data_IF_492675769754
#
_entry.id   IF_492675769754
#
_cell.length_a   1.000
_cell.length_b   1.000
_cell.length_c   1.000
_cell.angle_alpha   90.00
_cell.angle_beta   90.00
_cell.angle_gamma   90.00
#
_symmetry.space_group_name_H-M   'P 1'
#
loop_
_entity.id
_entity.type
_entity.pdbx_description
1 polymer ?
#
# COMPACT_ATOMS: atom_id res chain seq x y z
N UNK A 1 23.61 -60.28 20.74
CA UNK A 1 23.83 -59.03 21.68
C UNK A 1 24.96 -57.96 22.09
N UNK A 2 25.24 -57.18 21.12
CA UNK A 2 26.24 -56.06 22.02
C UNK A 2 26.04 -55.03 20.26
N UNK A 3 26.09 -54.23 20.64
CA UNK A 3 25.88 -53.01 19.37
C UNK A 3 26.43 -52.12 20.41
N UNK A 4 27.79 -52.35 20.10
CA UNK A 4 28.92 -51.27 20.65
C UNK A 4 29.05 -49.88 19.72
N UNK A 5 28.05 -49.31 19.36
CA UNK A 5 27.77 -48.18 18.50
C UNK A 5 29.10 -47.03 18.89
N UNK A 6 29.87 -47.12 18.64
CA UNK A 6 31.30 -46.05 18.66
C UNK A 6 30.89 -44.78 19.82
N UNK A 7 30.72 -44.45 20.59
CA UNK A 7 30.21 -43.23 21.29
C UNK A 7 30.99 -41.98 20.36
N UNK A 8 32.22 -42.57 19.64
CA UNK A 8 33.28 -41.09 18.92
C UNK A 8 32.69 -41.23 17.49
N UNK A 9 31.95 -42.06 17.14
CA UNK A 9 31.49 -42.06 16.01
C UNK A 9 29.75 -41.38 15.75
N UNK A 10 29.14 -41.76 16.77
CA UNK A 10 27.98 -40.55 17.10
C UNK A 10 28.23 -39.44 17.20
N UNK A 11 29.60 -38.73 18.55
CA UNK A 11 29.72 -37.55 18.52
C UNK A 11 30.13 -37.13 17.56
N UNK A 12 31.23 -37.61 16.19
CA UNK A 12 31.24 -37.08 15.31
C UNK A 12 30.43 -36.78 14.12
N UNK A 13 29.44 -37.52 14.39
CA UNK A 13 28.59 -37.46 13.05
C UNK A 13 27.68 -36.35 13.38
N UNK A 14 27.67 -35.80 15.07
CA UNK A 14 26.57 -35.10 15.92
C UNK A 14 27.32 -33.80 15.46
N UNK A 15 28.76 -34.05 15.73
CA UNK A 15 29.63 -32.73 15.45
C UNK A 15 29.50 -32.30 14.31
N UNK A 16 29.84 -32.94 13.25
CA UNK A 16 29.26 -32.46 11.67
C UNK A 16 28.01 -32.39 11.33
N UNK A 17 26.85 -32.82 12.35
CA UNK A 17 25.27 -31.98 11.60
C UNK A 17 25.12 -30.73 12.28
N UNK A 18 26.05 -30.51 13.15
CA UNK A 18 25.62 -28.91 13.76
C UNK A 18 26.36 -28.03 13.03
N UNK A 19 27.34 -28.39 11.94
CA UNK A 19 27.92 -27.08 11.29
C UNK A 19 27.31 -26.47 9.98
N UNK A 20 25.84 -27.05 9.56
CA UNK A 20 25.46 -26.85 8.07
C UNK A 20 24.08 -26.17 8.41
N UNK A 21 23.92 -25.32 9.23
CA UNK A 21 22.59 -24.69 9.42
C UNK A 21 23.03 -22.74 9.32
N UNK A 22 24.17 -22.55 8.79
CA UNK A 22 23.95 -21.08 8.27
C UNK A 22 22.92 -20.96 7.37
N UNK A 23 21.79 -20.32 8.22
CA UNK A 23 20.62 -20.07 7.76
C UNK A 23 20.77 -18.48 7.00
N UNK A 24 21.34 -18.70 5.46
CA UNK A 24 21.59 -17.38 5.11
C UNK A 24 20.31 -16.62 5.33
N UNK A 25 20.45 -15.25 6.16
CA UNK A 25 19.13 -14.07 5.94
C UNK A 25 19.33 -13.71 4.62
N UNK A 26 18.83 -14.06 3.97
CA UNK A 26 18.24 -13.48 2.59
C UNK A 26 17.85 -12.12 3.23
N UNK A 27 18.92 -11.12 3.33
CA UNK A 27 18.32 -9.46 2.92
C UNK A 27 17.45 -9.56 1.60
N UNK A 28 16.40 -9.65 1.59
CA UNK A 28 15.36 -9.45 0.76
C UNK A 28 15.13 -7.69 0.82
N UNK A 29 16.32 -7.36 0.09
CA UNK A 29 15.95 -6.14 0.20
C UNK A 29 14.76 -5.52 -0.57
N UNK A 30 13.78 -4.65 -0.23
CA UNK A 30 12.44 -4.33 -0.71
C UNK A 30 13.30 -3.94 -2.05
N UNK A 31 12.08 -4.19 -2.90
CA UNK A 31 12.36 -3.87 -4.59
C UNK A 31 11.23 -2.96 -5.18
N UNK A 32 10.61 -2.67 -4.08
CA UNK A 32 9.92 -1.45 -4.23
C UNK A 32 9.94 -0.20 -4.68
N UNK A 33 9.68 0.98 -5.56
CA UNK A 33 9.98 2.00 -5.92
C UNK A 33 9.62 2.95 -5.14
N UNK A 34 11.34 3.72 -4.42
CA UNK A 34 10.49 5.05 -3.43
C UNK A 34 10.22 6.07 -4.21
N UNK A 35 9.17 6.42 -3.52
CA UNK A 35 8.49 7.65 -3.66
C UNK A 35 8.79 8.63 -2.20
N UNK A 36 10.57 9.47 -2.90
CA UNK A 36 10.32 10.46 -2.28
C UNK A 36 9.45 11.62 -1.63
N UNK A 37 9.15 11.68 -0.72
CA UNK A 37 8.55 13.13 -0.46
C UNK A 37 9.19 14.02 0.54
N UNK A 38 8.56 15.13 0.75
CA UNK A 38 8.71 16.31 2.00
C UNK A 38 7.81 15.43 3.12
N UNK A 39 8.12 15.74 4.45
CA UNK A 39 7.43 15.36 4.97
C UNK A 39 6.15 15.85 5.65
N UNK A 40 5.81 16.89 5.03
CA UNK A 40 4.37 17.55 4.67
C UNK A 40 3.38 16.88 3.81
N UNK A 41 4.15 16.78 2.76
CA UNK A 41 3.53 15.49 1.17
C UNK A 41 3.47 14.27 1.77
N UNK A 42 4.30 13.67 2.21
CA UNK A 42 3.87 12.04 3.28
C UNK A 42 3.03 12.12 4.22
N UNK A 43 2.50 13.16 5.06
CA UNK A 43 1.76 12.70 5.90
C UNK A 43 0.32 13.08 5.21
N UNK A 44 0.38 14.19 4.38
CA UNK A 44 -0.98 14.48 3.64
C UNK A 44 -1.32 12.93 2.70
N UNK A 45 -0.37 12.38 2.07
CA UNK A 45 -0.50 10.95 1.38
C UNK A 45 -0.85 9.93 2.60
N UNK A 46 -0.43 9.51 3.55
CA UNK A 46 -0.30 8.78 4.53
C UNK A 46 -2.32 9.34 5.17
N UNK A 47 -2.54 10.38 5.70
CA UNK A 47 -3.78 11.11 5.92
C UNK A 47 -4.36 10.21 5.20
N UNK A 48 -4.85 10.65 3.46
CA UNK A 48 -5.60 10.27 2.77
C UNK A 48 -5.88 8.28 2.59
N UNK A 49 -4.64 7.88 2.87
CA UNK A 49 -4.50 6.33 3.14
C UNK A 49 -5.36 5.83 4.36
N UNK A 50 -5.13 6.33 5.43
CA UNK A 50 -5.57 6.01 6.77
C UNK A 50 -7.24 6.21 6.85
N UNK A 51 -7.76 7.43 5.71
CA UNK A 51 -8.81 7.78 5.62
C UNK A 51 -9.74 6.46 4.52
N UNK A 52 -8.84 6.19 3.06
CA UNK A 52 -9.32 5.17 2.65
C UNK A 52 -9.60 4.14 3.70
N UNK A 53 -8.82 3.34 4.13
CA UNK A 53 -8.53 1.67 4.83
C UNK A 53 -9.76 2.16 5.81
N UNK A 54 -9.95 3.32 6.84
CA UNK A 54 -10.95 3.34 8.13
C UNK A 54 -12.13 3.30 7.24
N UNK A 55 -12.35 4.35 5.86
CA UNK A 55 -13.66 3.97 5.30
C UNK A 55 -14.16 2.26 4.31
N UNK A 56 -12.94 1.98 3.91
CA UNK A 56 -13.27 0.44 3.61
C UNK A 56 -13.70 -0.33 4.73
N UNK A 57 -13.15 -0.01 6.08
CA UNK A 57 -14.05 -0.58 7.03
C UNK A 57 -15.05 -0.88 7.62
N UNK A 58 -15.54 0.76 7.01
CA UNK A 58 -16.94 0.70 7.22
C UNK A 58 -17.71 0.55 6.67
N UNK A 59 -17.54 0.40 5.29
CA UNK A 59 -18.09 -0.09 4.01
C UNK A 59 -18.33 -1.63 4.21
N UNK A 60 -17.95 -2.25 4.82
CA UNK A 60 -17.66 -3.58 5.24
C UNK A 60 -18.45 -3.68 6.33
N UNK A 61 -18.34 -2.98 7.09
CA UNK A 61 -19.71 -3.25 7.90
C UNK A 61 -20.81 -2.76 8.04
N UNK A 62 -21.39 -2.15 7.39
CA UNK A 62 -22.62 -1.36 6.59
C UNK A 62 -23.14 -2.51 5.95
N UNK A 63 -22.07 -2.94 4.62
CA UNK A 63 -22.20 -4.57 3.79
C UNK A 63 -23.06 -5.57 4.77
N UNK A 64 -22.18 -5.99 5.93
CA UNK A 64 -22.73 -6.68 6.88
C UNK A 64 -24.21 -6.80 7.81
N UNK A 65 -24.72 -5.57 7.84
CA UNK A 65 -25.99 -5.12 7.87
C UNK A 65 -26.99 -5.02 6.67
N UNK A 66 -26.48 -4.90 5.48
CA UNK A 66 -27.12 -4.86 4.10
C UNK A 66 -27.59 -3.13 4.01
N UNK A 67 -27.05 -2.25 5.45
CA UNK A 67 -27.35 -1.22 5.04
C UNK A 67 -26.95 0.11 4.16
N UNK A 68 -27.18 -0.12 2.66
CA UNK A 68 -26.86 0.41 1.58
C UNK A 68 -26.99 1.53 1.46
N UNK A 69 -27.63 2.39 2.23
CA UNK A 69 -27.48 4.31 2.32
C UNK A 69 -26.41 4.41 3.08
N UNK A 70 -25.86 3.67 4.19
CA UNK A 70 -24.47 3.85 4.72
C UNK A 70 -23.43 3.90 3.75
N UNK A 71 -23.82 2.74 3.32
CA UNK A 71 -22.14 2.28 1.86
C UNK A 71 -21.99 3.11 0.86
N UNK A 72 -23.28 4.02 0.86
CA UNK A 72 -23.37 5.13 0.16
C UNK A 72 -22.61 5.96 0.43
N UNK A 73 -22.86 6.46 1.43
CA UNK A 73 -22.53 7.78 2.48
C UNK A 73 -20.80 8.00 2.57
N UNK A 74 -20.29 6.59 3.08
CA UNK A 74 -19.24 6.10 3.11
C UNK A 74 -18.35 5.77 1.72
N UNK A 75 -18.48 5.27 0.83
CA UNK A 75 -18.28 5.45 -0.32
C UNK A 75 -18.16 6.48 -0.63
N UNK A 76 -19.29 8.03 -0.67
CA UNK A 76 -18.57 8.83 -1.20
C UNK A 76 -17.96 9.51 -0.93
N UNK A 77 -17.45 9.86 0.35
CA UNK A 77 -16.63 10.43 1.25
C UNK A 77 -15.43 9.75 0.89
N UNK A 78 -14.98 8.86 0.14
CA UNK A 78 -13.75 8.68 -0.28
C UNK A 78 -13.62 8.60 -1.87
N UNK A 79 -14.60 9.56 -2.63
CA UNK A 79 -14.43 9.21 -3.78
C UNK A 79 -13.79 10.65 -4.44
N UNK A 80 -13.94 10.80 -5.63
CA UNK A 80 -13.19 12.27 -6.04
C UNK A 80 -13.17 13.47 -5.09
N UNK A 81 -14.08 13.85 -4.70
CA UNK A 81 -14.04 14.90 -3.90
C UNK A 81 -13.27 14.94 -2.79
N UNK A 82 -12.47 13.60 -2.39
CA UNK A 82 -11.41 13.84 -1.33
C UNK A 82 -10.19 13.87 -2.01
N UNK A 83 -9.79 13.66 -3.34
CA UNK A 83 -8.67 13.64 -4.12
C UNK A 83 -8.64 15.26 -4.26
N UNK A 84 -9.46 15.81 -4.79
CA UNK A 84 -9.31 17.36 -5.18
C UNK A 84 -8.63 17.93 -4.13
N UNK A 85 -8.69 17.80 -2.68
CA UNK A 85 -8.29 18.29 -1.77
C UNK A 85 -6.66 18.17 -1.92
N UNK A 86 -6.00 17.37 -2.46
CA UNK A 86 -4.54 17.13 -2.18
C UNK A 86 -3.37 17.79 -3.16
N UNK A 87 -4.57 18.04 -4.52
CA UNK A 87 -3.38 18.07 -5.49
C UNK A 87 -2.22 19.54 -5.84
N UNK A 88 -2.44 20.46 -5.49
CA UNK A 88 -1.38 21.49 -5.55
C UNK A 88 -0.31 21.14 -5.45
N UNK A 89 0.12 20.51 -4.10
CA UNK A 89 1.33 20.55 -3.32
C UNK A 89 2.20 19.10 -3.84
N UNK A 90 1.05 18.09 -4.40
CA UNK A 90 1.43 16.59 -4.80
C UNK A 90 1.58 16.45 -6.32
N UNK A 91 1.04 17.22 -7.36
CA UNK A 91 0.90 17.15 -8.55
C UNK A 91 2.27 17.31 -9.14
N UNK A 92 3.24 18.13 -8.64
CA UNK A 92 4.66 18.44 -9.03
C UNK A 92 5.63 17.33 -8.77
N UNK A 93 5.64 16.66 -8.00
CA UNK A 93 6.33 15.78 -7.48
C UNK A 93 5.95 14.25 -7.33
N UNK A 94 4.54 13.81 -6.96
CA UNK A 94 4.15 12.33 -7.77
C UNK A 94 4.22 11.86 -9.18
N UNK A 95 5.23 10.56 -9.67
CA UNK A 95 5.09 9.29 -10.47
C UNK A 95 3.24 9.63 -11.12
N UNK A 96 3.34 9.98 -12.41
CA UNK A 96 1.94 9.40 -13.14
C UNK A 96 1.38 8.27 -13.22
N UNK A 97 1.89 7.01 -12.43
CA UNK A 97 1.62 5.97 -12.46
C UNK A 97 0.43 5.73 -10.85
N UNK A 98 1.80 6.22 -10.03
CA UNK A 98 0.62 6.82 -8.66
C UNK A 98 -0.32 7.46 -8.65
N UNK A 99 0.05 8.71 -9.21
CA UNK A 99 -1.17 9.39 -9.43
C UNK A 99 -2.38 8.61 -10.15
N UNK A 100 -2.19 7.94 -11.29
CA UNK A 100 -3.72 7.11 -12.16
C UNK A 100 -4.07 6.51 -11.12
N UNK A 101 -3.14 5.21 -10.06
CA UNK A 101 -3.92 4.76 -8.97
C UNK A 101 -4.65 5.09 -8.13
N UNK A 102 -3.99 6.21 -7.81
CA UNK A 102 -4.89 6.99 -6.21
C UNK A 102 -6.33 7.17 -7.27
N UNK A 103 -6.17 7.90 -8.31
CA UNK A 103 -7.68 8.61 -8.97
C UNK A 103 -8.49 7.65 -9.59
N UNK A 104 -8.00 6.50 -9.82
CA UNK A 104 -8.49 5.07 -10.26
C UNK A 104 -9.65 4.63 -8.77
N UNK A 105 -8.51 4.33 -8.03
CA UNK A 105 -9.51 4.20 -6.46
C UNK A 105 -10.61 5.04 -6.40
N UNK A 106 -9.98 6.44 -6.61
CA UNK A 106 -11.26 7.52 -6.17
C UNK A 106 -12.66 7.09 -6.57
N UNK A 107 -12.02 6.66 -8.28
CA UNK A 107 -13.41 7.24 -9.16
C UNK A 107 -14.29 5.16 -9.23
N UNK A 108 -13.66 4.44 -7.94
CA UNK A 108 -14.37 3.26 -7.79
C UNK A 108 -15.48 3.70 -6.67
N UNK A 109 -14.97 4.34 -5.56
CA UNK A 109 -15.34 4.87 -4.94
C UNK A 109 -16.98 5.57 -5.14
N UNK A 110 -16.81 6.77 -5.97
CA UNK A 110 -17.60 7.19 -6.45
C UNK A 110 -19.05 6.16 -6.85
N UNK A 111 -18.07 4.86 -7.81
CA UNK A 111 -18.64 3.71 -8.74
C UNK A 111 -20.00 3.24 -7.71
N UNK A 112 -19.10 2.59 -5.92
CA UNK A 112 -19.73 1.67 -5.29
C UNK A 112 -20.81 2.94 -4.74
N UNK A 113 -20.84 4.16 -4.69
CA UNK A 113 -21.72 5.43 -3.75
C UNK A 113 -22.84 4.70 -5.00
N UNK A 114 -22.89 5.06 -5.89
CA UNK A 114 -24.22 5.67 -6.80
C UNK A 114 -24.47 4.11 -7.26
N UNK A 115 -23.74 3.04 -7.33
CA UNK A 115 -24.11 1.77 -7.06
C UNK A 115 -25.07 1.35 -6.36
N UNK A 116 -24.62 1.56 -5.38
CA UNK A 116 -25.40 1.31 -3.36
C UNK A 116 -26.44 2.05 -3.39
N UNK A 117 -26.73 3.28 -3.88
CA UNK A 117 -27.97 4.25 -3.91
C UNK A 117 -29.13 3.62 -4.85
N UNK A 118 -28.75 3.07 -6.58
CA UNK A 118 -29.32 2.96 -7.81
C UNK A 118 -29.90 1.83 -7.24
N UNK A 119 -28.85 0.51 -7.02
CA UNK A 119 -29.21 -0.80 -7.50
C UNK A 119 -29.79 -1.39 -6.46
N UNK A 120 -28.75 -0.82 -5.20
CA UNK A 120 -29.14 -1.46 -3.63
C UNK A 120 -29.09 -3.05 -3.67
N UNK A 121 -27.49 -3.66 -3.92
CA UNK A 121 -27.02 -5.16 -4.15
C UNK A 121 -25.97 -4.86 -3.74
N UNK A 122 -26.04 -5.58 -2.23
CA UNK A 122 -24.84 -6.03 -1.41
C UNK A 122 -24.15 -6.44 -1.73
N UNK A 123 -24.57 -8.11 -3.05
CA UNK A 123 -23.13 -8.69 -3.25
C UNK A 123 -22.38 -8.31 -4.53
N UNK A 124 -23.42 -7.25 -5.36
CA UNK A 124 -23.02 -6.19 -6.60
C UNK A 124 -21.78 -5.41 -5.69
N UNK A 125 -22.05 -4.40 -4.51
CA UNK A 125 -21.11 -3.80 -3.74
C UNK A 125 -20.40 -4.27 -3.68
N UNK A 126 -20.17 -5.57 -2.95
CA UNK A 126 -19.05 -6.25 -2.31
C UNK A 126 -18.00 -6.46 -3.25
N UNK A 127 -18.54 -7.09 -4.77
CA UNK A 127 -17.65 -7.34 -5.50
C UNK A 127 -17.02 -6.48 -6.23
N UNK A 128 -17.42 -4.85 -6.14
CA UNK A 128 -17.18 -3.53 -6.70
C UNK A 128 -15.76 -3.14 -5.55
N UNK A 129 -16.43 -3.25 -4.21
CA UNK A 129 -15.16 -3.24 -3.49
C UNK A 129 -13.72 -4.37 -3.41
N UNK A 130 -14.23 -5.56 -3.60
CA UNK A 130 -13.09 -6.71 -3.98
C UNK A 130 -12.33 -6.16 -5.14
N UNK A 131 -13.23 -5.44 -6.39
CA UNK A 131 -12.10 -5.53 -7.39
C UNK A 131 -11.31 -4.16 -6.77
N UNK A 132 -11.62 -3.20 -6.21
CA UNK A 132 -10.84 -1.79 -6.15
C UNK A 132 -9.70 -2.16 -5.25
N UNK A 133 -10.02 -3.33 -4.15
CA UNK A 133 -8.53 -3.50 -3.17
C UNK A 133 -7.32 -3.58 -3.91
N UNK A 134 -7.47 -4.47 -5.13
CA UNK A 134 -6.51 -4.77 -5.88
C UNK A 134 -5.93 -3.70 -6.05
N UNK A 135 -6.32 -2.77 -6.42
CA UNK A 135 -5.51 -1.40 -7.03
C UNK A 135 -4.58 -1.02 -5.39
N UNK A 136 -5.36 -1.01 -3.97
CA UNK A 136 -4.21 -0.46 -3.19
C UNK A 136 -3.02 -1.58 -3.11
N UNK A 137 -3.55 -3.00 -2.90
CA UNK A 137 -2.63 -4.09 -3.21
C UNK A 137 -1.15 -3.80 -4.42
N UNK A 138 -2.15 -3.32 -5.81
CA UNK A 138 -0.99 -2.62 -6.62
C UNK A 138 0.04 -1.82 -6.33
N UNK A 139 -0.45 -0.86 -5.61
CA UNK A 139 0.15 0.43 -5.46
C UNK A 139 1.21 -0.24 -3.88
N UNK A 140 0.80 -0.59 -3.10
CA UNK A 140 1.53 -0.92 -1.96
C UNK A 140 2.50 -2.23 -2.40
N UNK A 141 2.58 -3.34 -3.52
CA UNK A 141 3.50 -3.83 -3.58
C UNK A 141 4.53 -3.04 -4.84
N UNK A 142 4.03 -1.86 -5.20
CA UNK A 142 4.94 -1.17 -6.78
C UNK A 142 5.85 -0.03 -5.71
N UNK A 143 5.38 0.73 -4.46
CA UNK A 143 5.81 1.47 -3.72
C UNK A 143 6.03 1.48 -2.09
N UNK A 144 7.23 2.84 -1.91
CA UNK A 144 7.62 2.59 -0.77
C UNK A 144 7.81 4.37 -0.30
N UNK A 145 6.44 4.79 0.47
CA UNK A 145 6.82 6.38 0.73
C UNK A 145 7.94 6.62 1.62
N UNK A 146 8.96 7.04 1.07
CA UNK A 146 10.18 7.70 2.47
C UNK A 146 9.89 9.48 2.33
N UNK A 147 10.56 9.75 3.29
CA UNK A 147 11.35 11.45 3.33
C UNK A 147 12.42 11.50 2.52
N UNK A 148 12.10 12.86 1.85
CA UNK A 148 13.03 12.93 0.95
C UNK A 148 14.47 12.99 2.42
N UNK A 149 15.75 12.79 1.99
CA UNK A 149 16.94 13.45 2.99
C UNK A 149 17.18 14.62 2.28
N UNK A 150 17.32 15.18 3.11
CA UNK A 150 17.62 16.97 2.61
C UNK A 150 19.20 16.74 1.81
N UNK A 151 20.01 15.86 1.53
CA UNK A 151 20.73 15.90 1.01
C UNK A 151 20.17 15.62 -1.21
N UNK A 152 19.21 15.32 -1.25
CA UNK A 152 18.87 14.84 -2.44
C UNK A 152 17.45 16.02 -2.74
N UNK A 153 17.62 16.66 -1.56
CA UNK A 153 16.65 18.31 -1.64
C UNK A 153 17.81 19.02 -2.62
N UNK A 154 18.61 19.32 -1.69
CA UNK A 154 19.67 20.56 -2.77
C UNK A 154 20.05 20.24 -3.80
N UNK A 155 19.88 18.78 -4.18
CA UNK A 155 20.73 18.44 -5.70
C UNK A 155 19.21 18.50 -6.99
N UNK A 156 18.12 18.43 -6.32
CA UNK A 156 17.08 18.67 -7.10
C UNK A 156 16.54 20.36 -7.70
N UNK A 157 17.10 20.83 -6.72
CA UNK A 157 17.00 22.58 -6.83
C UNK A 157 18.10 23.10 -7.07
N UNK A 158 19.32 22.32 -7.59
CA UNK A 158 20.50 22.89 -8.38
C UNK A 158 20.46 22.51 -9.70
N UNK A 159 19.66 21.14 -10.35
CA UNK A 159 18.98 20.97 -11.42
C UNK A 159 18.00 21.77 -12.45
N UNK A 160 16.92 22.20 -11.34
CA UNK A 160 15.87 23.24 -11.93
C UNK A 160 16.60 24.80 -11.85
N UNK A 161 17.06 25.38 -11.41
CA UNK A 161 17.72 26.14 -11.83
C UNK A 161 18.82 26.16 -12.88
N UNK A 162 19.33 25.11 -13.69
CA UNK A 162 19.74 24.54 -14.67
C UNK A 162 18.91 24.40 -15.46
N UNK A 163 17.94 24.35 -15.59
CA UNK A 163 16.88 23.60 -16.79
C UNK A 163 16.17 25.83 -17.13
N UNK A 164 16.36 26.68 -16.06
CA UNK A 164 15.64 27.72 -16.61
C UNK A 164 16.69 29.25 -17.36
N UNK A 165 18.17 28.54 -17.44
CA UNK A 165 18.57 29.11 -18.41
C UNK A 165 19.13 28.91 -19.77
#
# INVERSE_FOLDING_TARGET
MKREIDLKKILAMMLGFTVMTTTAMANETDKRKVLPLAEHQRNHVLTEMRALLSGTGNILEALSREDMAAVAAHARALGMGMAHKGEDHLLAVIPKEFMQLGMATHKDFDKIAADAESLRDPKHTLRQLSESMKKCSACHESYQIRVENPAGVAARETQSLHHHQ
#
